data_IF_984269101908
#
_entry.id   IF_984269101908
#
_cell.length_a   1.000
_cell.length_b   1.000
_cell.length_c   1.000
_cell.angle_alpha   90.00
_cell.angle_beta   90.00
_cell.angle_gamma   90.00
#
_symmetry.space_group_name_H-M   'P 1'
#
loop_
_entity.id
_entity.type
_entity.pdbx_description
1 polymer ?
#
# COMPACT_ATOMS: atom_id res chain seq x y z
N UNK A 1 -8.74 -10.95 15.79
CA UNK A 1 -6.89 -11.57 15.78
C UNK A 1 -6.62 -12.52 14.53
N UNK A 2 -7.63 -13.03 13.79
CA UNK A 2 -7.38 -13.41 12.51
C UNK A 2 -7.25 -12.79 11.32
N UNK A 3 -7.61 -11.84 11.12
CA UNK A 3 -7.87 -10.51 9.98
C UNK A 3 -6.17 -9.72 10.37
N UNK A 4 -6.06 -9.62 11.91
CA UNK A 4 -4.85 -8.36 11.98
C UNK A 4 -3.62 -9.60 11.99
N UNK A 5 -3.77 -10.67 12.40
CA UNK A 5 -2.30 -12.15 11.89
C UNK A 5 -2.53 -12.05 10.76
N UNK A 6 -3.62 -12.33 9.44
CA UNK A 6 -3.51 -11.95 8.15
C UNK A 6 -2.91 -10.77 7.46
N UNK A 7 -3.29 -9.31 8.73
CA UNK A 7 -2.67 -7.90 7.84
C UNK A 7 -1.37 -8.07 8.39
N UNK A 8 -1.26 -8.21 9.01
CA UNK A 8 0.65 -7.84 9.88
C UNK A 8 1.74 -8.92 9.01
N UNK A 9 1.14 -9.99 8.47
CA UNK A 9 2.02 -11.57 8.25
C UNK A 9 1.80 -11.14 6.54
N UNK A 10 0.77 -12.23 5.84
CA UNK A 10 0.89 -12.05 4.64
C UNK A 10 0.48 -11.31 3.66
N UNK A 11 -0.64 -10.02 4.10
CA UNK A 11 -0.71 -8.67 3.42
C UNK A 11 0.33 -7.93 3.44
N UNK A 12 1.24 -7.71 4.50
CA UNK A 12 2.00 -6.76 5.15
C UNK A 12 3.83 -7.76 3.91
N UNK A 13 3.89 -8.38 3.83
CA UNK A 13 4.79 -9.24 2.91
C UNK A 13 4.37 -8.96 1.27
N UNK A 14 3.37 -9.46 0.93
CA UNK A 14 2.69 -9.08 -0.64
C UNK A 14 2.72 -7.54 -0.93
N UNK A 15 2.24 -7.03 0.27
CA UNK A 15 2.32 -5.39 -0.49
C UNK A 15 3.71 -4.87 -0.28
N UNK A 16 4.32 -5.13 0.61
CA UNK A 16 6.09 -4.38 0.63
C UNK A 16 6.54 -4.93 -0.84
N UNK A 17 6.67 -6.60 -0.77
CA UNK A 17 6.96 -7.36 -2.21
C UNK A 17 6.43 -6.40 -3.25
N UNK A 18 5.25 -6.35 -3.49
CA UNK A 18 4.84 -5.47 -4.81
C UNK A 18 4.80 -3.85 -4.86
N UNK A 19 5.48 -3.52 -3.50
CA UNK A 19 5.76 -1.77 -3.62
C UNK A 19 7.50 -1.84 -3.97
N UNK A 20 8.43 -2.66 -3.77
CA UNK A 20 9.45 -3.02 -4.19
C UNK A 20 9.41 -2.88 -5.39
N UNK A 21 8.81 -4.22 -5.94
CA UNK A 21 8.71 -4.04 -7.62
C UNK A 21 8.49 -3.52 -8.45
N UNK A 22 7.36 -2.67 -7.91
CA UNK A 22 6.97 -1.41 -8.86
C UNK A 22 8.06 0.04 -8.45
N UNK A 23 8.51 -0.31 -7.31
CA UNK A 23 9.82 0.99 -7.69
C UNK A 23 11.23 0.85 -8.16
N UNK A 24 11.39 -0.73 -8.56
CA UNK A 24 12.49 -1.32 -9.19
C UNK A 24 11.82 -1.18 -10.41
N UNK A 25 11.28 -0.79 -11.26
CA UNK A 25 10.61 -0.59 -12.25
C UNK A 25 10.48 0.96 -12.51
N UNK A 26 9.85 1.87 -11.43
CA UNK A 26 9.48 3.32 -11.96
C UNK A 26 10.34 3.93 -10.88
N UNK A 27 11.13 4.68 -11.62
CA UNK A 27 12.57 5.83 -11.37
C UNK A 27 11.77 6.95 -9.94
N UNK A 28 10.66 7.46 -10.75
CA UNK A 28 10.22 8.59 -9.79
C UNK A 28 9.44 7.63 -8.61
N UNK A 29 9.02 6.61 -8.84
CA UNK A 29 8.87 5.73 -7.42
C UNK A 29 9.73 5.48 -6.66
N UNK A 30 10.90 5.08 -7.20
CA UNK A 30 12.17 5.18 -6.47
C UNK A 30 12.77 6.24 -5.77
N UNK A 31 12.80 7.39 -6.19
CA UNK A 31 13.30 8.49 -5.52
C UNK A 31 12.49 9.19 -4.91
N UNK A 32 11.12 8.54 -5.18
CA UNK A 32 10.46 9.06 -4.06
C UNK A 32 10.12 9.02 -2.58
N UNK A 33 10.12 7.52 -2.80
CA UNK A 33 10.44 6.38 -1.22
C UNK A 33 12.09 6.46 -0.86
N UNK A 34 12.78 7.28 -1.32
CA UNK A 34 14.12 7.97 -0.72
C UNK A 34 14.10 8.88 0.87
N UNK A 35 14.75 8.84 1.41
CA UNK A 35 14.71 9.76 2.67
C UNK A 35 15.19 10.78 1.84
N UNK A 36 14.68 11.80 2.74
CA UNK A 36 14.77 13.55 2.06
C UNK A 36 15.71 14.05 1.97
N UNK A 37 16.28 13.38 3.49
CA UNK A 37 18.22 13.91 4.15
C UNK A 37 19.19 13.21 3.16
N UNK A 38 19.09 12.57 2.10
CA UNK A 38 20.09 12.20 1.24
C UNK A 38 20.48 12.98 -0.16
N UNK A 39 21.62 13.24 0.03
CA UNK A 39 22.47 14.24 -0.86
C UNK A 39 21.99 13.72 -2.32
N UNK A 40 21.72 14.86 -3.34
CA UNK A 40 21.11 14.87 -4.25
C UNK A 40 21.93 13.88 -5.41
N UNK A 41 23.24 13.91 -5.27
CA UNK A 41 24.40 12.95 -6.12
C UNK A 41 23.63 11.38 -5.87
N UNK A 42 23.16 10.94 -4.51
CA UNK A 42 23.03 9.48 -4.27
C UNK A 42 21.48 9.54 -4.76
N UNK A 43 20.88 10.27 -4.49
CA UNK A 43 19.35 10.90 -5.21
C UNK A 43 19.42 10.05 -6.34
N UNK A 44 20.12 11.28 -7.36
CA UNK A 44 20.41 10.72 -8.76
C UNK A 44 20.53 9.76 -9.23
N UNK A 45 21.72 8.93 -8.89
CA UNK A 45 22.28 7.81 -8.95
C UNK A 45 21.26 6.36 -8.49
N UNK A 46 20.43 6.78 -7.60
CA UNK A 46 19.35 5.75 -7.32
C UNK A 46 18.14 5.90 -8.37
N UNK A 47 17.97 6.98 -8.96
CA UNK A 47 17.06 7.22 -10.29
C UNK A 47 17.57 6.67 -11.33
N UNK A 48 18.81 6.49 -11.04
CA UNK A 48 19.41 6.33 -12.81
C UNK A 48 19.80 4.98 -12.97
N UNK A 49 19.62 4.45 -12.07
CA UNK A 49 19.50 2.46 -12.18
C UNK A 49 18.68 2.08 -13.17
N UNK A 50 19.07 1.61 -13.79
CA UNK A 50 17.78 0.79 -14.83
C UNK A 50 17.18 -0.36 -14.44
N UNK A 51 16.42 -0.19 -14.63
CA UNK A 51 15.07 -1.51 -14.00
C UNK A 51 14.85 -2.86 -14.70
N UNK A 52 15.92 -2.46 -16.03
CA UNK A 52 15.92 -4.33 -16.34
C UNK A 52 17.06 -4.94 -15.34
N UNK A 53 17.48 -3.98 -14.74
CA UNK A 53 18.82 -5.00 -13.55
C UNK A 53 18.15 -5.71 -12.56
N UNK A 54 17.00 -5.12 -12.41
CA UNK A 54 15.89 -5.90 -11.34
C UNK A 54 14.97 -7.13 -11.43
N UNK A 55 14.61 -6.79 -12.64
CA UNK A 55 13.81 -8.05 -13.40
C UNK A 55 14.16 -9.06 -13.67
N UNK A 56 15.34 -9.42 -13.92
CA UNK A 56 15.73 -11.03 -13.88
C UNK A 56 15.96 -11.61 -12.27
N UNK A 57 15.75 -10.84 -11.17
CA UNK A 57 15.95 -11.39 -9.85
C UNK A 57 14.18 -11.26 -9.38
N UNK A 58 13.17 -10.70 -9.83
CA UNK A 58 11.65 -10.36 -9.83
C UNK A 58 10.58 -11.14 -10.32
N UNK A 59 10.76 -11.12 -11.60
CA UNK A 59 10.24 -11.49 -12.54
C UNK A 59 9.96 -13.47 -11.99
N UNK A 60 10.77 -14.00 -11.58
CA UNK A 60 10.82 -15.45 -11.21
C UNK A 60 9.54 -15.98 -10.23
N UNK A 61 9.50 -15.06 -9.42
CA UNK A 61 8.94 -15.73 -8.20
C UNK A 61 7.29 -14.62 -7.94
N UNK A 62 7.01 -14.61 -8.96
CA UNK A 62 5.66 -13.66 -8.11
C UNK A 62 4.36 -13.14 -9.01
N UNK A 63 3.89 -14.18 -10.42
CA UNK A 63 2.67 -13.92 -11.33
C UNK A 63 1.63 -14.64 -10.41
N UNK A 64 2.06 -15.64 -9.69
CA UNK A 64 0.79 -16.41 -9.05
C UNK A 64 0.33 -15.66 -7.29
N UNK A 65 1.31 -15.01 -7.00
CA UNK A 65 1.54 -14.32 -5.67
C UNK A 65 0.50 -13.45 -5.72
N UNK A 66 0.84 -12.74 -7.15
CA UNK A 66 -0.05 -11.06 -7.29
C UNK A 66 -1.77 -11.45 -7.62
N UNK A 67 -1.34 -12.30 -8.27
CA UNK A 67 -3.27 -13.09 -8.56
C UNK A 67 -3.92 -12.97 -7.29
N UNK A 68 -3.21 -14.09 -6.37
CA UNK A 68 -3.84 -13.82 -5.08
C UNK A 68 -4.25 -12.89 -4.00
N UNK A 69 -3.02 -12.15 -4.18
CA UNK A 69 -2.89 -10.82 -3.70
C UNK A 69 -4.77 -10.03 -4.07
N UNK A 70 -4.34 -9.94 -5.31
CA UNK A 70 -5.60 -8.77 -5.66
C UNK A 70 -6.52 -9.97 -5.43
N UNK A 71 -6.83 -11.73 -5.31
CA UNK A 71 -8.00 -12.06 -5.20
C UNK A 71 -8.32 -11.79 -3.87
N UNK A 72 -7.66 -11.91 -3.13
CA UNK A 72 -7.77 -11.52 -1.47
C UNK A 72 -8.60 -9.76 -1.57
N UNK A 73 -7.98 -8.93 -2.01
CA UNK A 73 -7.95 -7.71 -2.00
C UNK A 73 -9.63 -7.36 -2.41
N UNK A 74 -9.95 -8.20 -3.39
CA UNK A 74 -11.73 -7.91 -4.22
C UNK A 74 -12.53 -8.80 -3.03
N UNK A 75 -11.89 -9.94 -2.16
CA UNK A 75 -12.58 -10.35 -1.35
C UNK A 75 -12.73 -9.42 0.03
N UNK A 76 -11.73 -8.80 -0.02
CA UNK A 76 -11.21 -7.65 1.42
C UNK A 76 -12.40 -6.55 0.69
N UNK A 77 -12.54 -6.12 -0.06
CA UNK A 77 -13.29 -4.84 -1.46
C UNK A 77 -14.83 -5.40 -1.15
N UNK A 78 -15.05 -6.32 -0.84
CA UNK A 78 -16.67 -6.75 -0.95
C UNK A 78 -16.94 -6.71 0.38
N UNK A 79 -16.09 -6.98 1.16
CA UNK A 79 -16.32 -6.88 2.84
C UNK A 79 -17.22 -5.95 3.36
N UNK A 80 -16.18 -5.21 3.29
CA UNK A 80 -16.63 -3.70 3.22
C UNK A 80 -17.61 -2.91 2.99
N UNK A 81 -17.98 -3.43 1.25
CA UNK A 81 -19.88 -3.03 1.00
C UNK A 81 -20.57 -3.33 1.87
N UNK A 82 -20.68 -4.37 2.35
CA UNK A 82 -21.50 -5.12 3.29
C UNK A 82 -21.34 -4.72 4.42
N UNK A 83 -20.31 -4.06 5.20
CA UNK A 83 -20.00 -3.53 6.78
C UNK A 83 -18.98 -2.63 6.55
N UNK A 84 -19.03 -1.20 7.01
CA UNK A 84 -18.21 -0.37 7.01
C UNK A 84 -16.92 -0.53 8.10
N UNK A 85 -16.82 -1.92 8.66
CA UNK A 85 -15.86 -1.81 9.66
C UNK A 85 -15.34 -3.76 9.51
N UNK A 86 -14.17 -4.08 9.84
CA UNK A 86 -13.95 -5.08 9.22
C UNK A 86 -14.23 -6.90 10.11
N UNK A 87 -14.44 -5.98 11.60
CA UNK A 87 -14.52 -6.83 12.72
C UNK A 87 -15.65 -5.57 13.69
N UNK A 88 -17.26 -6.77 13.96
CA UNK A 88 -18.12 -5.99 14.79
C UNK A 88 -18.77 -4.55 14.13
N UNK A 89 -19.26 -3.93 15.23
CA UNK A 89 -19.71 -2.55 14.62
C UNK A 89 -19.30 -1.30 14.72
N UNK A 90 -17.67 -1.48 15.48
CA UNK A 90 -16.59 -0.44 15.05
C UNK A 90 -15.30 -0.30 14.62
N UNK A 91 -14.74 0.76 14.76
CA UNK A 91 -13.07 0.61 14.35
C UNK A 91 -12.53 -0.40 15.10
N UNK A 92 -11.75 -1.10 14.82
CA UNK A 92 -11.03 -1.83 15.67
C UNK A 92 -9.52 -2.15 15.37
N UNK A 93 -8.51 -2.55 16.03
CA UNK A 93 -7.24 -2.74 15.59
C UNK A 93 -6.73 -3.51 14.12
N UNK A 94 -8.09 -4.37 13.56
CA UNK A 94 -8.04 -5.27 12.07
C UNK A 94 -7.96 -3.92 11.40
N UNK A 95 -8.89 -2.90 11.26
CA UNK A 95 -9.37 -1.91 10.30
C UNK A 95 -7.82 -0.84 10.30
N UNK A 96 -7.38 -0.96 11.36
CA UNK A 96 -6.12 -0.05 11.31
C UNK A 96 -5.18 -0.82 10.52
N UNK A 97 -4.41 -2.22 11.03
CA UNK A 97 -4.01 -2.97 10.56
C UNK A 97 -3.80 -2.86 9.09
N UNK A 98 -5.07 -3.74 8.17
CA UNK A 98 -5.28 -3.29 6.90
C UNK A 98 -5.31 -2.25 6.53
N UNK A 99 -5.51 -1.24 6.98
CA UNK A 99 -5.21 0.14 6.52
C UNK A 99 -4.33 0.56 6.26
N UNK A 100 -3.24 0.39 7.00
CA UNK A 100 -1.72 0.47 6.93
C UNK A 100 -0.98 -0.43 5.83
N UNK A 101 -1.35 -1.63 5.75
CA UNK A 101 -1.09 -2.25 4.35
C UNK A 101 -1.35 -1.79 2.95
N UNK A 102 -2.74 -1.21 2.90
CA UNK A 102 -3.49 -1.02 2.06
C UNK A 102 -2.61 0.64 1.32
N UNK A 103 -1.60 1.17 2.35
CA UNK A 103 -1.17 2.53 2.35
C UNK A 103 0.22 2.57 1.40
N UNK A 104 0.57 1.17 1.41
CA UNK A 104 1.69 0.49 0.71
C UNK A 104 1.83 0.27 -0.68
N UNK A 105 0.19 0.12 -1.07
CA UNK A 105 -0.18 -0.41 -2.81
C UNK A 105 -0.38 1.00 -2.94
N UNK A 106 -1.35 2.18 -2.43
CA UNK A 106 -1.19 3.33 -2.92
C UNK A 106 -1.14 4.29 -1.98
N UNK A 107 -0.79 5.08 -2.01
CA UNK A 107 0.04 5.99 -0.81
C UNK A 107 -1.36 6.84 -0.55
N UNK A 108 -1.94 7.19 0.57
CA UNK A 108 -2.40 8.31 1.12
C UNK A 108 -2.08 9.58 0.61
N UNK A 109 -2.87 10.64 0.84
CA UNK A 109 -2.68 12.17 0.98
C UNK A 109 -1.95 12.77 1.94
N UNK A 110 -1.81 12.26 3.13
CA UNK A 110 -0.70 12.10 3.92
C UNK A 110 0.64 12.09 3.97
N UNK A 111 0.79 11.21 3.13
CA UNK A 111 2.20 10.58 2.70
C UNK A 111 3.17 11.07 2.37
N UNK A 112 2.34 12.90 2.06
CA UNK A 112 3.07 13.83 1.04
C UNK A 112 2.99 14.18 -0.35
N UNK A 113 3.55 15.41 -1.23
CA UNK A 113 3.06 15.86 -2.22
C UNK A 113 4.21 14.45 -2.93
N UNK A 114 4.96 14.17 -2.92
CA UNK A 114 6.20 13.13 -3.35
C UNK A 114 5.69 11.90 -3.46
N UNK A 115 4.58 11.61 -2.55
CA UNK A 115 4.11 10.23 -2.46
C UNK A 115 2.64 9.98 -2.76
N UNK A 116 1.61 10.68 -2.46
CA UNK A 116 0.36 10.88 -2.25
C UNK A 116 -0.19 10.64 -4.09
N UNK A 117 -0.95 9.05 -3.78
CA UNK A 117 -1.80 9.01 -5.15
C UNK A 117 -0.46 7.73 -5.98
N UNK A 118 0.49 7.52 -5.51
CA UNK A 118 1.56 6.67 -6.17
C UNK A 118 1.42 5.32 -5.63
N UNK A 119 1.52 4.40 -6.33
CA UNK A 119 0.94 2.92 -5.39
C UNK A 119 1.89 1.82 -6.95
N UNK A 120 1.58 0.88 -6.58
CA UNK A 120 1.85 -0.66 -7.04
C UNK A 120 0.97 -0.15 -8.65
N UNK A 121 1.29 -0.64 -9.48
CA UNK A 121 0.82 -0.39 -10.88
C UNK A 121 -0.20 -2.15 -10.99
N UNK A 122 -1.46 -1.58 -11.78
CA UNK A 122 -2.39 -3.04 -11.54
C UNK A 122 -3.04 -3.07 -10.10
N UNK A 123 -2.59 -2.82 -9.06
CA UNK A 123 -3.76 -2.44 -8.04
C UNK A 123 -4.09 -1.47 -7.17
N UNK A 124 -2.98 -0.03 -7.10
CA UNK A 124 -3.51 0.97 -6.80
C UNK A 124 -4.46 1.86 -8.18
N UNK A 125 -4.05 1.11 -9.47
CA UNK A 125 -5.29 1.94 -10.69
C UNK A 125 -6.69 0.58 -10.51
N UNK A 126 -6.40 -0.39 -9.88
CA UNK A 126 -7.44 -1.26 -10.44
C UNK A 126 -8.66 -0.96 -9.89
N UNK A 127 -10.06 -0.91 -10.86
CA UNK A 127 -11.58 -0.58 -10.55
C UNK A 127 -11.86 -1.04 -9.22
N UNK A 128 -12.42 -2.67 -9.12
CA UNK A 128 -12.53 -3.29 -8.11
C UNK A 128 -11.88 -3.00 -6.41
N UNK A 129 -10.75 -2.16 -6.83
CA UNK A 129 -9.98 -2.07 -5.68
C UNK A 129 -10.18 -0.55 -5.15
N UNK A 130 -10.61 0.61 -5.92
CA UNK A 130 -10.88 1.69 -5.51
C UNK A 130 -11.63 1.77 -4.22
N UNK A 131 -12.94 1.36 -3.78
CA UNK A 131 -13.55 1.07 -2.62
C UNK A 131 -12.71 1.19 -0.99
N UNK A 132 -11.83 -0.05 -1.77
CA UNK A 132 -10.75 -0.22 -0.85
C UNK A 132 -9.97 0.79 -0.02
N UNK A 133 -9.59 1.88 -1.04
CA UNK A 133 -8.74 3.04 -1.32
C UNK A 133 -9.69 4.30 -0.29
N UNK A 134 -10.76 3.87 -1.16
CA UNK A 134 -11.12 5.17 -0.42
C UNK A 134 -12.10 4.83 0.91
N UNK A 135 -11.94 3.03 1.62
CA UNK A 135 -12.54 2.92 2.88
C UNK A 135 -11.45 3.67 3.70
N UNK A 136 -10.09 3.15 3.62
CA UNK A 136 -8.71 3.33 3.97
C UNK A 136 -8.42 4.93 4.09
N UNK A 137 -8.36 6.02 2.82
CA UNK A 137 -9.06 7.35 3.27
C UNK A 137 -9.88 7.88 4.49
N UNK A 138 -10.97 7.35 4.10
CA UNK A 138 -11.82 8.09 5.13
C UNK A 138 -11.45 7.15 6.72
N UNK A 139 -10.94 6.34 6.77
CA UNK A 139 -10.34 5.49 7.84
C UNK A 139 -9.54 6.18 8.91
N UNK A 140 -8.37 6.80 7.92
CA UNK A 140 -7.26 7.69 7.84
C UNK A 140 -7.46 9.40 8.62
N UNK A 141 -9.33 9.71 7.52
CA UNK A 141 -9.39 10.99 8.63
C UNK A 141 -10.17 10.63 9.95
N UNK A 142 -10.83 9.61 10.13
CA UNK A 142 -11.21 9.14 11.45
C UNK A 142 -10.03 9.26 12.85
N UNK A 143 -9.15 8.26 12.32
CA UNK A 143 -8.23 8.72 13.10
C UNK A 143 -7.32 9.73 13.56
N UNK A 144 -7.35 11.17 12.52
CA UNK A 144 -6.96 12.23 12.44
C UNK A 144 -7.58 13.11 13.61
N UNK A 145 -8.95 13.02 13.47
CA UNK A 145 -9.96 13.41 14.23
C UNK A 145 -10.12 13.18 15.66
N UNK A 146 -10.01 11.57 16.31
CA UNK A 146 -9.67 11.17 17.67
C UNK A 146 -8.11 11.84 17.74
N UNK A 147 -7.24 12.00 17.61
CA UNK A 147 -6.16 12.79 17.92
C UNK A 147 -6.29 13.74 18.13
N UNK A 148 -7.12 14.89 17.27
CA UNK A 148 -7.33 15.88 17.68
C UNK A 148 -8.32 15.99 18.66
N UNK A 149 -9.16 15.23 19.25
CA UNK A 149 -9.79 15.52 20.21
C UNK A 149 -9.21 14.81 21.58
N UNK A 150 -8.37 14.15 21.47
CA UNK A 150 -7.54 13.72 22.88
C UNK A 150 -6.25 15.05 22.85
N UNK A 151 -5.82 16.13 22.48
CA UNK A 151 -5.19 17.04 22.64
C UNK A 151 -6.00 18.57 23.25
#
# INVERSE_FOLDING_TARGET
HLIEDWADTTLAMAGRTALVQAAALDPELRVALLPDDLPDPVRSVMGAIPGGWVNNVTELVNQGERADLLASLEQLAASIEASPWLVGDSMTLADIAVGAQLSLLRFPSSAGPALAGKGVPGLSDHPKLQPLFQWRDQLELKLMERTLEEV
#
